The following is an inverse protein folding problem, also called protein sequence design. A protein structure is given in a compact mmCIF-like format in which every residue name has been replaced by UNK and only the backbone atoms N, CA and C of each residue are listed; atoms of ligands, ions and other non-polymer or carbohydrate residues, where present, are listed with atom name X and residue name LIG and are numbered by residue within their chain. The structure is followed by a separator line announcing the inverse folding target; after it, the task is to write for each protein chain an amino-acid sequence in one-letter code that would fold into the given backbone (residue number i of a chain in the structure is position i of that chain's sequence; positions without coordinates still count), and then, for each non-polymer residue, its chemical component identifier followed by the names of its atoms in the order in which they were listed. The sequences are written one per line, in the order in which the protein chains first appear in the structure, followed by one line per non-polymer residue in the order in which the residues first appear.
data_IF_712198359925
#
_entry.id   IF_712198359925
#
_cell.length_a   1.000
_cell.length_b   1.000
_cell.length_c   1.000
_cell.angle_alpha   90.00
_cell.angle_beta   90.00
_cell.angle_gamma   90.00
#
_symmetry.space_group_name_H-M   'P 1'
#
loop_
_entity.id
_entity.type
_entity.pdbx_description
1 polymer ?
#
# COMPACT_ATOMS: atom_id res chain seq x y z
N UNK A 1 -9.52 -20.66 36.07
CA UNK A 1 -10.06 -19.91 34.30
C UNK A 1 -9.91 -18.52 34.21
N UNK A 2 -8.82 -18.17 33.13
CA UNK A 2 -8.44 -16.49 32.72
C UNK A 2 -9.48 -16.32 31.89
N UNK A 3 -10.23 -15.12 31.77
CA UNK A 3 -10.97 -14.04 31.55
C UNK A 3 -10.10 -12.99 30.79
N UNK A 4 -10.21 -12.93 29.29
CA UNK A 4 -9.68 -11.54 28.43
C UNK A 4 -10.97 -10.48 28.78
N UNK A 5 -10.72 -9.42 29.00
CA UNK A 5 -12.03 -8.00 28.66
C UNK A 5 -12.30 -8.06 27.45
N UNK A 6 -13.07 -7.43 26.81
CA UNK A 6 -13.31 -6.84 25.49
C UNK A 6 -12.81 -5.79 25.46
N UNK A 7 -11.42 -5.74 24.17
CA UNK A 7 -10.95 -4.34 24.15
C UNK A 7 -11.69 -3.05 23.61
N UNK A 8 -13.08 -2.71 23.40
CA UNK A 8 -13.65 -1.88 22.68
C UNK A 8 -14.24 -1.08 23.54
N UNK A 9 -13.66 -0.92 24.59
CA UNK A 9 -14.10 0.11 25.45
C UNK A 9 -12.85 1.40 25.94
N UNK A 10 -11.90 0.94 25.06
CA UNK A 10 -10.69 1.51 25.30
C UNK A 10 -9.63 2.04 24.75
N UNK A 11 -8.98 3.21 24.55
CA UNK A 11 -8.08 3.81 23.22
C UNK A 11 -6.61 2.87 24.03
N UNK A 12 -6.50 2.96 25.46
CA UNK A 12 -5.20 1.81 26.31
C UNK A 12 -5.43 0.45 25.86
N UNK A 13 -4.20 -0.38 25.65
CA UNK A 13 -4.65 -1.64 25.62
C UNK A 13 -4.02 -1.90 26.51
N UNK A 14 -4.98 -2.52 27.54
CA UNK A 14 -4.96 -3.25 29.32
C UNK A 14 -4.33 -4.04 29.09
N UNK A 15 -2.80 -3.91 28.95
CA UNK A 15 -1.75 -5.34 29.24
C UNK A 15 -1.68 -6.44 30.50
N UNK A 16 -2.83 -5.36 31.76
CA UNK A 16 -2.70 -6.14 32.74
C UNK A 16 -4.35 -6.50 33.65
N UNK A 17 -5.25 -6.85 32.55
CA UNK A 17 -6.44 -7.00 33.20
C UNK A 17 -6.94 -8.47 32.97
N UNK A 18 -6.18 -9.20 33.61
CA UNK A 18 -6.24 -10.45 33.68
C UNK A 18 -7.29 -10.90 35.00
N UNK A 19 -8.59 -10.94 35.11
CA UNK A 19 -9.02 -11.56 36.11
C UNK A 19 -8.65 -13.12 36.06
N UNK A 20 -8.10 -13.47 37.16
CA UNK A 20 -8.04 -14.98 37.53
C UNK A 20 -9.03 -15.18 38.07
N UNK A 21 -9.17 -16.68 38.31
CA UNK A 21 -10.65 -17.22 39.12
C UNK A 21 -9.52 -18.33 39.62
N UNK A 22 -9.93 -18.88 40.87
CA UNK A 22 -9.96 -19.81 41.32
C UNK A 22 -10.83 -21.34 40.86
N UNK A 23 -10.14 -22.18 40.24
CA UNK A 23 -11.29 -22.98 39.28
C UNK A 23 -11.90 -23.75 40.04
N UNK A 24 -12.28 -23.80 41.44
CA UNK A 24 -12.62 -24.88 42.71
C UNK A 24 -13.77 -23.96 43.21
N UNK A 25 -13.14 -22.48 44.06
CA UNK A 25 -13.20 -22.15 44.85
C UNK A 25 -14.50 -20.99 43.98
N UNK A 26 -14.44 -20.55 42.55
CA UNK A 26 -14.91 -19.24 42.31
C UNK A 26 -14.26 -18.09 42.41
N UNK A 27 -13.75 -18.05 43.50
CA UNK A 27 -13.63 -16.63 44.17
C UNK A 27 -12.19 -15.63 43.19
N UNK A 28 -12.45 -14.11 43.38
CA UNK A 28 -11.36 -13.77 42.61
C UNK A 28 -9.92 -14.27 42.86
N UNK A 29 -8.91 -14.10 42.37
CA UNK A 29 -7.53 -14.43 42.94
C UNK A 29 -7.14 -12.25 42.41
N UNK A 30 -6.66 -12.16 43.22
CA UNK A 30 -6.85 -10.65 43.00
C UNK A 30 -6.03 -10.32 41.41
N UNK A 31 -6.56 -9.44 41.13
CA UNK A 31 -6.40 -9.01 39.90
C UNK A 31 -5.55 -8.05 40.06
N UNK A 32 -4.37 -8.21 38.58
CA UNK A 32 -2.78 -7.99 38.54
C UNK A 32 -2.96 -6.30 38.78
N UNK A 33 -1.69 -6.00 40.08
CA UNK A 33 -1.51 -4.94 39.75
C UNK A 33 -1.18 -3.71 39.18
N UNK A 34 -1.62 -2.65 39.21
CA UNK A 34 -1.83 -1.34 38.88
C UNK A 34 -0.84 -1.11 37.72
N UNK A 35 -1.52 -0.76 36.42
CA UNK A 35 -0.24 -0.45 35.44
C UNK A 35 1.03 0.56 35.82
N UNK A 36 1.48 -0.05 35.39
CA UNK A 36 2.50 1.45 35.65
C UNK A 36 2.74 2.15 34.17
N UNK A 37 2.79 3.65 34.44
CA UNK A 37 2.61 4.80 33.60
C UNK A 37 2.86 4.39 32.36
N UNK A 38 4.45 3.47 32.45
CA UNK A 38 5.25 3.18 31.13
C UNK A 38 4.26 2.67 30.24
N UNK A 39 4.36 1.36 31.39
CA UNK A 39 2.81 0.44 30.77
C UNK A 39 1.93 1.07 30.22
N UNK A 40 1.32 2.16 30.55
CA UNK A 40 -0.35 2.78 30.39
C UNK A 40 0.05 3.56 28.98
N UNK A 41 1.14 4.33 28.85
CA UNK A 41 1.39 4.76 27.61
C UNK A 41 1.50 3.89 26.88
N UNK A 42 2.41 3.02 26.72
CA UNK A 42 2.92 2.35 25.54
C UNK A 42 1.52 1.86 24.97
N UNK A 43 0.70 1.21 25.84
CA UNK A 43 -0.31 0.59 25.68
C UNK A 43 -1.37 1.23 25.03
N UNK A 44 -1.59 2.45 25.39
CA UNK A 44 -1.95 3.83 24.61
C UNK A 44 -1.72 4.15 22.84
N UNK A 45 -0.36 4.11 23.01
CA UNK A 45 0.24 3.94 21.55
C UNK A 45 -0.03 2.87 20.96
N UNK A 46 -0.13 1.69 21.86
CA UNK A 46 -0.40 0.24 20.85
C UNK A 46 -2.01 0.55 20.41
N UNK A 47 -2.95 0.45 21.66
CA UNK A 47 -4.03 0.79 20.78
C UNK A 47 -4.53 1.99 20.17
N UNK A 48 -4.18 2.21 19.78
CA UNK A 48 -3.90 3.87 18.75
C UNK A 48 -3.18 3.08 17.91
N UNK A 49 -2.31 2.67 17.44
CA UNK A 49 -1.88 1.77 16.49
C UNK A 49 -2.40 1.18 15.60
N UNK A 50 -3.09 -0.17 16.20
CA UNK A 50 -4.16 -1.10 16.23
C UNK A 50 -5.43 -0.69 15.86
N UNK A 51 -5.97 0.76 16.38
CA UNK A 51 -7.02 1.21 15.99
C UNK A 51 -8.65 -0.18 16.50
N UNK A 52 -8.34 -0.77 17.82
CA UNK A 52 -8.76 -2.11 18.00
C UNK A 52 -10.33 -0.78 18.42
N UNK A 53 -10.17 -0.39 19.78
CA UNK A 53 -11.63 0.60 20.22
C UNK A 53 -12.22 1.46 18.73
N UNK A 54 -11.40 1.40 17.42
CA UNK A 54 -12.79 1.94 16.41
C UNK A 54 -13.58 1.16 16.04
N UNK A 55 -14.75 1.53 16.48
CA UNK A 55 -15.70 1.13 15.25
C UNK A 55 -15.77 0.85 13.45
N UNK A 56 -16.95 0.63 12.61
CA UNK A 56 -16.28 0.42 11.19
C UNK A 56 -15.65 2.16 10.68
N UNK A 57 -16.89 2.81 11.21
CA UNK A 57 -16.31 4.19 10.15
C UNK A 57 -15.70 5.06 10.65
N UNK A 58 -14.69 4.83 12.00
CA UNK A 58 -13.65 5.55 12.45
C UNK A 58 -12.64 4.85 12.18
N UNK A 59 -12.29 3.37 11.75
CA UNK A 59 -11.41 2.76 11.07
C UNK A 59 -11.43 3.05 9.74
N UNK A 60 -12.32 3.64 8.95
CA UNK A 60 -12.39 4.40 8.00
C UNK A 60 -12.02 5.84 7.47
N UNK A 61 -12.09 6.01 8.59
CA UNK A 61 -11.42 7.81 9.13
C UNK A 61 -9.98 7.82 9.00
N UNK A 62 -9.57 6.94 9.87
CA UNK A 62 -8.38 6.05 10.32
C UNK A 62 -7.04 5.56 9.00
N UNK A 63 -7.86 5.23 8.67
CA UNK A 63 -7.57 4.64 7.08
C UNK A 63 -6.94 5.96 6.25
N UNK A 64 -8.33 6.64 5.90
CA UNK A 64 -8.66 7.68 5.02
C UNK A 64 -6.70 9.01 4.99
N UNK A 65 -6.99 9.27 6.56
CA UNK A 65 -6.15 10.01 7.57
C UNK A 65 -4.65 9.65 7.38
N UNK A 66 -4.44 8.34 7.34
CA UNK A 66 -3.35 7.59 6.94
C UNK A 66 -2.64 7.66 5.99
N UNK A 67 -3.70 7.51 5.00
CA UNK A 67 -3.40 7.87 3.09
C UNK A 67 -3.05 8.79 3.14
N UNK A 68 -3.81 9.93 3.71
CA UNK A 68 -3.60 11.21 3.10
C UNK A 68 -2.19 11.89 3.69
N UNK A 69 -1.81 11.33 5.05
CA UNK A 69 -0.50 11.65 5.46
C UNK A 69 0.46 11.10 4.32
N UNK A 70 0.31 9.67 4.51
CA UNK A 70 1.58 9.27 3.15
C UNK A 70 1.33 9.85 1.69
N UNK A 71 0.13 10.24 1.40
CA UNK A 71 0.45 10.90 0.39
C UNK A 71 1.15 12.51 0.30
N UNK A 72 1.01 13.09 1.22
CA UNK A 72 1.70 14.26 1.22
C UNK A 72 3.04 14.08 1.38
N UNK A 73 3.54 13.45 2.53
CA UNK A 73 4.91 13.15 1.93
C UNK A 73 5.35 12.45 1.21
N UNK A 74 4.71 11.49 0.67
CA UNK A 74 5.58 11.34 -0.79
C UNK A 74 5.45 12.12 -2.10
N UNK A 75 4.35 12.84 -1.96
CA UNK A 75 4.22 13.82 -3.27
C UNK A 75 5.22 15.14 -2.89
N UNK A 76 5.74 15.60 -1.74
CA UNK A 76 6.84 16.51 -1.45
C UNK A 76 8.11 15.96 -1.62
N UNK A 77 8.72 14.75 -1.28
CA UNK A 77 9.69 13.76 -1.81
C UNK A 77 9.49 13.56 -3.35
N UNK A 78 8.79 13.47 -3.94
CA UNK A 78 8.68 13.67 -5.40
C UNK A 78 8.58 15.21 -6.20
N UNK A 79 8.09 16.04 -6.01
CA UNK A 79 8.44 17.15 -5.82
C UNK A 79 9.48 17.82 -5.77
N UNK A 80 10.22 17.62 -4.52
CA UNK A 80 11.52 18.20 -4.76
C UNK A 80 12.68 17.09 -5.43
N UNK A 81 12.27 16.03 -5.80
CA UNK A 81 13.23 15.13 -6.53
C UNK A 81 13.41 15.46 -8.22
N UNK A 82 11.83 16.04 -8.64
CA UNK A 82 11.74 16.54 -10.10
C UNK A 82 12.06 18.14 -9.95
N UNK A 83 12.06 19.10 -8.76
CA UNK A 83 12.86 20.06 -8.88
C UNK A 83 14.47 20.11 -8.89
N UNK A 84 15.23 19.56 -8.37
CA UNK A 84 16.63 18.46 -8.20
C UNK A 84 17.21 18.23 -9.83
N UNK A 85 16.07 17.37 -10.31
CA UNK A 85 16.20 16.58 -11.12
C UNK A 85 16.35 17.84 -12.34
N UNK A 86 15.66 19.16 -12.49
CA UNK A 86 15.42 19.75 -13.79
C UNK A 86 16.62 21.00 -13.38
N UNK A 87 17.48 21.15 -12.38
CA UNK A 87 18.10 21.82 -11.84
C UNK A 87 19.75 21.31 -12.43
N UNK A 88 19.84 19.69 -12.51
CA UNK A 88 20.91 18.97 -12.92
C UNK A 88 21.17 18.47 -14.83
N UNK A 89 19.29 18.82 -15.08
CA UNK A 89 19.29 18.46 -16.17
C UNK A 89 20.43 19.27 -17.33
N UNK A 90 20.93 19.78 -17.13
CA UNK A 90 22.23 20.62 -17.67
C UNK A 90 23.55 20.28 -17.31
N UNK A 91 23.40 18.58 -16.89
CA UNK A 91 25.32 17.94 -16.63
C UNK A 91 24.44 16.63 -16.96
N UNK A 92 25.79 16.25 -17.93
CA UNK A 92 25.98 15.34 -18.45
C UNK A 92 25.36 14.04 -17.62
N UNK A 93 25.26 14.17 -16.49
CA UNK A 93 25.27 12.97 -15.40
C UNK A 93 24.73 13.08 -14.17
N UNK A 94 23.25 12.32 -14.13
CA UNK A 94 22.70 12.19 -12.86
C UNK A 94 23.27 11.81 -11.48
N UNK A 95 23.29 12.96 -10.45
CA UNK A 95 23.99 12.25 -9.32
C UNK A 95 23.61 10.70 -8.32
N UNK A 96 24.35 9.94 -8.12
CA UNK A 96 24.49 8.68 -8.01
C UNK A 96 23.11 8.83 -6.30
N UNK A 97 23.48 10.00 -5.26
CA UNK A 97 22.31 10.41 -4.50
C UNK A 97 21.30 10.57 -4.85
N UNK A 98 20.74 11.23 -6.20
CA UNK A 98 19.44 11.54 -6.95
C UNK A 98 19.08 10.32 -7.59
N UNK A 99 19.72 9.55 -7.66
CA UNK A 99 19.25 8.01 -8.31
C UNK A 99 18.81 7.37 -7.01
N UNK A 100 19.44 7.28 -5.74
CA UNK A 100 19.51 6.15 -4.87
C UNK A 100 18.05 7.00 -4.24
N UNK A 101 17.61 8.02 -4.29
CA UNK A 101 16.69 8.83 -3.72
C UNK A 101 14.94 8.54 -4.77
N UNK A 102 15.53 8.31 -5.51
CA UNK A 102 14.39 8.19 -6.48
C UNK A 102 14.15 6.67 -6.76
N UNK A 103 14.94 5.30 -6.44
CA UNK A 103 15.07 4.42 -6.47
C UNK A 103 14.09 4.11 -4.84
N UNK A 104 14.49 4.77 -4.46
CA UNK A 104 14.23 4.77 -3.10
C UNK A 104 12.58 5.13 -2.63
N UNK A 105 12.12 6.01 -3.36
CA UNK A 105 11.05 6.54 -3.75
C UNK A 105 9.84 5.24 -3.68
N UNK A 106 10.25 5.28 -5.29
CA UNK A 106 9.77 4.05 -6.25
C UNK A 106 9.36 2.32 -5.81
N UNK A 107 10.57 2.16 -4.71
CA UNK A 107 10.52 0.74 -3.88
C UNK A 107 9.38 1.27 -2.54
N UNK A 108 9.65 2.02 -2.28
CA UNK A 108 8.82 2.37 -0.83
C UNK A 108 7.25 2.95 -0.80
N UNK A 109 6.94 3.39 -2.26
CA UNK A 109 5.32 4.24 -2.73
C UNK A 109 5.07 2.76 -3.82
N UNK A 110 5.67 1.97 -4.61
CA UNK A 110 5.05 1.59 -5.81
C UNK A 110 5.40 -0.04 -5.29
N UNK A 111 6.48 -0.01 -5.08
CA UNK A 111 7.04 -1.66 -4.53
C UNK A 111 6.30 -2.33 -3.25
N UNK A 112 6.23 -1.46 -2.53
CA UNK A 112 5.09 -1.74 -0.92
C UNK A 112 3.95 -2.45 -1.23
N UNK A 113 3.15 -0.93 -2.40
CA UNK A 113 1.56 -1.79 -2.43
C UNK A 113 1.74 -3.09 -3.48
N UNK A 114 2.67 -2.80 -4.25
CA UNK A 114 2.94 -4.51 -4.57
C UNK A 114 3.21 -5.54 -4.09
N UNK A 115 4.03 -5.65 -2.74
CA UNK A 115 4.23 -6.34 -1.74
C UNK A 115 3.32 -6.31 -1.53
N UNK A 116 2.58 -5.62 -0.58
CA UNK A 116 1.03 -6.17 0.17
C UNK A 116 0.40 -7.12 -0.97
N UNK A 117 -0.14 -6.58 -2.13
CA UNK A 117 -0.65 -7.42 -3.11
C UNK A 117 0.06 -8.59 -3.17
N UNK A 118 0.89 -9.34 -3.47
CA UNK A 118 2.16 -10.05 -3.20
C UNK A 118 1.44 -11.03 -2.02
N UNK A 119 1.77 -10.44 -0.77
CA UNK A 119 1.29 -11.20 0.21
C UNK A 119 -0.50 -11.47 0.23
N UNK A 120 -1.34 -10.61 -0.50
CA UNK A 120 -2.59 -11.62 -0.73
C UNK A 120 -2.87 -12.43 -1.50
N UNK A 121 -1.96 -12.36 -2.17
CA UNK A 121 -2.20 -14.11 -3.46
C UNK A 121 -1.59 -14.68 -3.07
N UNK A 122 -0.79 -14.78 -1.77
CA UNK A 122 0.14 -15.95 -1.62
C UNK A 122 -0.87 -16.19 -0.25
N UNK A 123 -1.64 -15.57 0.51
CA UNK A 123 -2.40 -16.24 1.17
C UNK A 123 -3.85 -17.22 0.81
N UNK A 124 -4.06 -16.43 -0.39
CA UNK A 124 -4.81 -17.63 -1.12
C UNK A 124 -4.71 -18.69 -2.04
N UNK A 125 -2.75 -18.50 -1.79
CA UNK A 125 -2.59 -19.27 -2.94
C UNK A 125 -2.00 -20.82 -1.97
N UNK A 126 -1.10 -20.38 -1.14
CA UNK A 126 -1.39 -21.22 0.19
C UNK A 126 -2.28 -22.36 1.24
N UNK A 127 -2.09 -23.06 0.85
CA UNK A 127 -2.90 -24.29 1.51
C UNK A 127 -3.28 -24.38 3.14
N UNK A 128 -4.14 -24.40 3.42
CA UNK A 128 -4.25 -24.46 4.97
C UNK A 128 -3.18 -25.13 6.28
N UNK A 129 -2.92 -26.96 5.01
CA UNK A 129 -2.25 -27.48 5.95
C UNK A 129 -0.33 -27.61 5.71
N UNK A 130 -0.16 -25.95 5.26
CA UNK A 130 1.34 -25.80 4.66
C UNK A 130 2.03 -25.38 5.86
N UNK A 131 3.03 -26.29 6.30
CA UNK A 131 4.05 -25.79 7.42
C UNK A 131 4.63 -24.87 7.01
N UNK A 132 4.36 -23.74 8.37
CA UNK A 132 5.10 -23.00 8.51
C UNK A 132 4.30 -21.33 7.50
N UNK A 133 2.99 -21.81 6.89
CA UNK A 133 2.79 -20.65 5.85
C UNK A 133 2.51 -19.26 6.39
N UNK A 134 2.85 -18.88 7.78
CA UNK A 134 2.55 -17.79 7.80
C UNK A 134 4.13 -17.11 7.26
N UNK A 135 5.23 -17.86 7.99
CA UNK A 135 6.67 -17.33 7.54
C UNK A 135 6.78 -17.07 5.91
N UNK A 136 5.92 -18.43 5.39
CA UNK A 136 6.07 -18.52 3.80
C UNK A 136 5.30 -16.39 3.05
N UNK A 137 3.96 -16.80 3.81
CA UNK A 137 3.00 -15.52 3.99
C UNK A 137 4.13 -14.30 3.80
N UNK A 138 4.58 -14.26 4.66
CA UNK A 138 5.85 -12.57 5.19
C UNK A 138 6.87 -12.89 4.21
N UNK A 139 7.35 -13.69 4.20
CA UNK A 139 8.62 -14.26 2.98
C UNK A 139 8.23 -13.23 1.62
N UNK A 140 7.04 -13.82 1.33
CA UNK A 140 6.41 -13.52 -0.14
C UNK A 140 6.30 -11.96 -0.18
N UNK A 141 5.54 -11.29 1.00
CA UNK A 141 5.95 -10.02 0.83
C UNK A 141 7.25 -9.64 0.82
N UNK A 142 8.32 -9.82 1.52
CA UNK A 142 9.83 -9.42 1.34
C UNK A 142 10.41 -9.70 0.02
N UNK A 143 10.27 -10.84 -0.61
CA UNK A 143 10.81 -11.15 -1.89
C UNK A 143 10.04 -10.50 -2.73
N UNK A 144 9.01 -10.16 -2.76
CA UNK A 144 8.26 -8.77 -4.02
C UNK A 144 8.74 -7.71 -3.42
N UNK A 145 9.21 -7.36 -2.03
CA UNK A 145 9.70 -5.77 -2.24
C UNK A 145 10.82 -5.78 -2.28
N UNK A 146 11.77 -6.84 -2.41
CA UNK A 146 13.41 -6.70 -2.64
C UNK A 146 13.19 -7.36 -3.80
N UNK A 147 12.53 -7.60 -4.74
CA UNK A 147 12.46 -7.64 -6.61
C UNK A 147 11.89 -6.39 -6.64
N UNK A 148 11.49 -5.41 -6.29
CA UNK A 148 10.92 -4.28 -6.64
C UNK A 148 11.97 -3.43 -6.62
N UNK A 149 12.49 -3.53 -5.26
CA UNK A 149 13.85 -2.37 -5.20
C UNK A 149 14.64 -2.82 -5.96
N UNK A 150 15.09 -3.94 -6.19
CA UNK A 150 16.01 -4.40 -7.35
C UNK A 150 15.79 -3.97 -8.89
N UNK A 151 14.67 -3.93 -9.33
CA UNK A 151 13.48 -3.62 -10.28
C UNK A 151 13.78 -2.21 -10.52
N UNK A 152 13.83 -1.70 -9.32
CA UNK A 152 13.92 0.03 -9.36
C UNK A 152 15.66 0.73 -9.52
N UNK A 153 16.27 -0.12 -9.60
CA UNK A 153 17.96 0.03 -9.60
C UNK A 153 18.06 0.12 -11.29
N UNK A 154 17.66 -1.37 -11.67
CA UNK A 154 17.69 -1.45 -13.21
C UNK A 154 16.84 -0.97 -14.15
N UNK A 155 16.15 -0.60 -13.76
CA UNK A 155 14.95 0.37 -14.99
C UNK A 155 15.14 2.04 -14.82
N UNK A 156 14.88 2.44 -15.98
CA UNK A 156 15.13 4.08 -15.57
C UNK A 156 13.48 4.21 -14.93
N UNK A 157 13.73 4.99 -14.17
CA UNK A 157 12.85 5.48 -12.89
C UNK A 157 11.87 5.20 -13.65
N UNK A 158 11.34 6.41 -14.27
CA UNK A 158 9.66 6.58 -14.86
C UNK A 158 8.82 5.04 -15.42
N UNK A 159 10.17 4.41 -16.16
CA UNK A 159 9.34 3.05 -16.56
C UNK A 159 9.42 2.22 -14.96
N UNK A 160 9.91 1.98 -14.30
CA UNK A 160 9.98 1.55 -13.19
C UNK A 160 8.68 1.98 -12.03
N UNK A 161 8.13 3.32 -12.06
CA UNK A 161 6.94 3.31 -11.40
C UNK A 161 5.96 2.75 -12.16
N UNK A 162 5.89 3.13 -13.68
CA UNK A 162 4.51 2.63 -14.33
C UNK A 162 4.41 1.43 -14.25
N UNK A 163 5.38 0.67 -14.45
CA UNK A 163 5.76 -1.13 -14.81
C UNK A 163 5.08 -1.74 -13.18
N UNK A 164 5.41 -1.20 -11.92
CA UNK A 164 5.21 -1.54 -10.61
C UNK A 164 3.91 -0.81 -10.33
N UNK A 165 3.04 -0.22 -10.90
CA UNK A 165 2.08 0.48 -10.63
C UNK A 165 1.22 -0.10 -11.13
N UNK A 166 1.52 -0.42 -12.44
CA UNK A 166 0.58 -1.64 -13.28
C UNK A 166 0.26 -2.73 -13.07
N UNK A 167 1.65 -3.18 -12.76
CA UNK A 167 1.68 -4.67 -12.13
C UNK A 167 0.91 -4.77 -10.68
N UNK A 168 1.20 -3.81 -9.96
CA UNK A 168 0.17 -3.53 -8.45
C UNK A 168 -1.30 -3.49 -8.88
N UNK A 169 -1.60 -2.64 -10.09
CA UNK A 169 -3.25 -2.48 -10.17
C UNK A 169 -3.46 -4.46 -10.81
N UNK A 170 -3.07 -4.83 -11.62
CA UNK A 170 -3.13 -6.38 -12.02
C UNK A 170 -3.47 -7.21 -10.80
N UNK A 171 -2.01 -7.34 -9.93
CA UNK A 171 -2.78 -7.93 -8.61
C UNK A 171 -3.68 -7.94 -7.67
N UNK A 172 -3.69 -6.39 -7.43
CA UNK A 172 -5.15 -5.61 -6.80
C UNK A 172 -6.28 -6.26 -7.39
N UNK A 173 -6.39 -6.16 -8.80
CA UNK A 173 -7.65 -6.39 -9.18
C UNK A 173 -7.58 -7.86 -9.36
N UNK A 174 -7.09 -9.13 -9.51
CA UNK A 174 -6.66 -10.09 -9.64
C UNK A 174 -7.08 -10.72 -8.37
N UNK A 175 -7.08 -10.40 -7.19
CA UNK A 175 -7.22 -10.80 -5.87
C UNK A 175 -8.87 -11.00 -5.58
N UNK A 176 -10.24 -10.99 -5.97
CA UNK A 176 -11.24 -10.92 -6.19
C UNK A 176 -11.41 -12.37 -6.80
N UNK A 177 -10.75 -11.88 -8.34
CA UNK A 177 -10.98 -12.97 -9.16
C UNK A 177 -10.36 -14.65 -8.33
N UNK A 178 -8.94 -14.30 -7.98
CA UNK A 178 -8.51 -15.42 -7.52
C UNK A 178 -9.50 -16.00 -6.10
N UNK A 179 -10.21 -14.87 -5.26
CA UNK A 179 -11.23 -15.65 -4.38
C UNK A 179 -11.98 -16.24 -4.97
N UNK A 180 -12.40 -15.78 -6.16
CA UNK A 180 -13.79 -16.86 -6.80
C UNK A 180 -13.44 -18.28 -6.85
N UNK A 181 -12.28 -18.51 -7.67
CA UNK A 181 -11.67 -19.94 -7.49
C UNK A 181 -11.30 -20.40 -6.97
N UNK A 182 -10.87 -20.01 -5.91
CA UNK A 182 -10.11 -20.78 -4.51
C UNK A 182 -11.61 -21.33 -3.93
N UNK A 183 -12.32 -20.45 -3.70
CA UNK A 183 -13.03 -20.96 -2.69
C UNK A 183 -15.15 -21.02 -3.58
N UNK A 184 -15.67 -21.77 -3.95
CA UNK A 184 -16.66 -22.69 -4.79
C UNK A 184 -17.92 -22.04 -4.00
N UNK A 185 -17.88 -21.64 -2.89
CA UNK A 185 -19.12 -20.86 -1.86
C UNK A 185 -19.19 -19.55 -1.99
N UNK A 186 -18.41 -19.22 -3.22
CA UNK A 186 -19.07 -17.49 -2.98
C UNK A 186 -19.96 -16.99 -4.30
N UNK A 187 -20.50 -17.99 -5.19
CA UNK A 187 -21.79 -18.00 -5.55
C UNK A 187 -23.32 -18.37 -4.58
N UNK A 188 -22.57 -19.36 -4.22
CA UNK A 188 -24.13 -19.75 -2.92
C UNK A 188 -24.47 -19.14 -1.56
N UNK A 189 -23.06 -17.99 -0.99
CA UNK A 189 -22.73 -17.93 0.11
C UNK A 189 -23.37 -16.29 0.19
N UNK A 190 -22.82 -15.68 -1.00
CA UNK A 190 -23.28 -13.82 -0.61
C UNK A 190 -24.29 -13.54 -0.20
N UNK A 191 -25.06 -14.28 -0.29
CA UNK A 191 -26.91 -13.54 0.10
C UNK A 191 -27.04 -14.62 1.35
N UNK A 192 -26.67 -15.78 2.10
CA UNK A 192 -27.02 -16.67 2.82
C UNK A 192 -26.28 -16.26 4.10
N UNK A 193 -25.11 -15.83 4.23
CA UNK A 193 -23.80 -15.45 4.99
C UNK A 193 -23.81 -13.83 5.61
N UNK A 194 -23.95 -13.21 4.88
CA UNK A 194 -23.68 -12.09 5.18
C UNK A 194 -22.78 -11.34 5.46
N UNK A 195 -21.70 -12.11 4.89
CA UNK A 195 -20.08 -11.42 5.39
C UNK A 195 -20.13 -10.68 4.54
N UNK A 196 -20.20 -9.08 5.26
CA UNK A 196 -19.95 -7.62 4.53
C UNK A 196 -18.44 -7.40 4.83
N UNK A 197 -17.66 -8.14 5.21
CA UNK A 197 -15.87 -7.90 5.52
C UNK A 197 -15.44 -8.41 4.30
N UNK A 198 -16.00 -9.84 3.88
CA UNK A 198 -15.24 -10.60 2.56
C UNK A 198 -15.61 -9.31 1.36
N UNK A 199 -16.77 -9.32 1.26
CA UNK A 199 -17.42 -8.07 0.10
C UNK A 199 -16.98 -6.78 0.31
N UNK A 200 -16.67 -5.98 1.62
CA UNK A 200 -15.79 -4.82 1.34
C UNK A 200 -14.35 -5.03 1.18
N UNK A 201 -13.39 -6.32 1.57
CA UNK A 201 -11.96 -6.33 1.07
C UNK A 201 -11.72 -6.52 -0.32
N UNK A 202 -12.75 -7.50 -1.31
CA UNK A 202 -12.67 -7.26 -2.09
C UNK A 202 -13.11 -6.14 -3.34
N UNK A 203 -13.96 -5.08 -2.95
CA UNK A 203 -14.18 -3.97 -3.36
C UNK A 203 -12.70 -3.14 -2.75
N UNK A 204 -12.51 -2.83 -1.66
CA UNK A 204 -10.88 -2.42 -1.59
C UNK A 204 -10.00 -2.49 -2.78
N UNK A 205 -9.42 -3.84 -2.63
CA UNK A 205 -8.77 -4.50 -3.47
C UNK A 205 -9.21 -4.09 -5.22
N UNK A 206 -10.21 -4.29 -5.85
CA UNK A 206 -11.03 -3.26 -6.95
C UNK A 206 -10.79 -1.84 -7.00
N UNK A 207 -10.80 -1.25 -6.03
CA UNK A 207 -10.50 0.18 -5.39
C UNK A 207 -9.56 0.68 -5.68
N UNK A 208 -8.17 -0.21 -5.13
CA UNK A 208 -6.90 -0.26 -4.97
C UNK A 208 -6.38 -0.37 -6.42
N UNK A 209 -6.86 -1.38 -7.00
CA UNK A 209 -6.38 -1.83 -8.43
C UNK A 209 -7.03 -0.86 -9.52
N UNK A 210 -7.60 -0.37 -9.55
CA UNK A 210 -8.15 1.29 -10.64
C UNK A 210 -7.39 2.32 -10.32
N UNK A 211 -7.31 2.57 -9.23
CA UNK A 211 -6.53 3.91 -8.60
C UNK A 211 -5.27 3.85 -9.04
N UNK A 212 -4.44 2.34 -9.01
CA UNK A 212 -3.49 1.90 -9.09
C UNK A 212 -3.10 2.33 -10.80
N UNK A 213 -4.02 1.39 -11.24
CA UNK A 213 -3.88 1.31 -13.10
C UNK A 213 -4.47 2.89 -13.33
N UNK A 214 -4.78 4.04 -13.01
CA UNK A 214 -5.25 5.37 -13.03
C UNK A 214 -4.40 6.25 -12.93
N UNK A 215 -2.97 5.75 -12.10
CA UNK A 215 -2.35 6.78 -11.71
C UNK A 215 -0.72 5.81 -12.72
N UNK A 216 -0.98 4.99 -12.79
CA UNK A 216 0.35 4.15 -14.12
C UNK A 216 0.13 4.74 -15.19
N UNK A 217 -1.30 4.95 -15.41
CA UNK A 217 -1.63 5.71 -16.83
C UNK A 217 -1.68 6.92 -17.24
N UNK A 218 -1.78 7.91 -16.05
CA UNK A 218 -1.73 9.25 -16.09
C UNK A 218 0.30 9.56 -15.99
N UNK A 219 0.93 8.56 -15.42
CA UNK A 219 1.97 8.84 -15.22
C UNK A 219 2.74 8.21 -16.86
N UNK A 220 2.13 7.64 -17.39
CA UNK A 220 2.32 6.76 -18.65
C UNK A 220 2.37 8.29 -19.81
N UNK A 221 0.73 8.73 -20.15
CA UNK A 221 0.67 9.69 -20.52
C UNK A 221 1.88 11.06 -20.35
N UNK A 222 2.03 11.22 -18.95
CA UNK A 222 2.32 12.74 -19.14
C UNK A 222 4.16 12.96 -19.77
N UNK A 223 4.60 11.78 -19.77
CA UNK A 223 6.03 11.51 -20.39
C UNK A 223 6.09 11.21 -22.03
N UNK A 224 4.81 10.97 -22.38
CA UNK A 224 4.70 10.30 -23.60
C UNK A 224 3.85 11.83 -24.08
N UNK A 225 3.66 12.53 -23.81
CA UNK A 225 3.92 14.16 -24.21
C UNK A 225 4.48 14.91 -23.71
N UNK A 226 5.77 14.52 -22.84
CA UNK A 226 7.20 15.39 -22.55
C UNK A 226 7.88 14.86 -23.57
N UNK A 227 7.99 13.93 -24.36
CA UNK A 227 8.30 13.26 -25.85
C UNK A 227 8.26 13.70 -26.94
N UNK A 228 6.84 14.20 -27.21
CA UNK A 228 6.22 14.45 -28.09
C UNK A 228 6.22 15.71 -28.39
N UNK A 229 7.71 16.50 -29.10
CA UNK A 229 7.87 18.02 -29.38
C UNK A 229 6.75 18.61 -29.87
N UNK A 230 6.56 19.90 -29.77
CA UNK A 230 5.18 20.42 -30.77
C UNK A 230 6.27 19.90 -32.16
N UNK A 231 5.20 19.74 -32.99
CA UNK A 231 5.92 20.08 -34.51
C UNK A 231 5.73 21.33 -35.00
N UNK A 232 7.14 21.90 -35.11
CA UNK A 232 7.41 23.21 -35.18
C UNK A 232 6.34 23.33 -37.16
N UNK A 233 5.79 24.45 -37.17
CA UNK A 233 4.81 24.34 -38.24
C UNK A 233 6.10 25.07 -39.30
N UNK A 234 5.82 23.82 -40.07
CA UNK A 234 7.33 24.20 -41.17
C UNK A 234 6.88 25.19 -42.46
N UNK A 235 7.68 26.37 -41.83
CA UNK A 235 7.91 27.51 -42.50
C UNK A 235 7.53 27.89 -44.14
N UNK A 236 6.60 27.91 -44.38
CA UNK A 236 6.34 27.32 -46.46
C UNK A 236 7.94 28.71 -46.53
N UNK A 237 8.56 28.00 -47.55
CA UNK A 237 9.85 29.26 -48.52
C UNK A 237 8.82 30.17 -48.96
N UNK A 238 9.59 31.43 -48.61
CA UNK A 238 8.87 32.43 -49.51
C UNK A 238 8.83 32.20 -51.31
N UNK A 239 7.99 32.36 -51.98
CA UNK A 239 7.85 32.63 -53.21
C UNK A 239 9.04 33.27 -53.92
N UNK A 240 9.19 32.59 -55.06
CA UNK A 240 10.60 33.47 -55.52
C UNK A 240 10.05 34.88 -56.28
N UNK A 241 10.14 35.64 -55.92
CA UNK A 241 10.10 37.39 -56.49
C UNK A 241 10.44 37.11 -57.77
N UNK A 242 9.31 37.24 -58.75
CA UNK A 242 9.69 37.27 -60.29
C UNK A 242 10.34 39.08 -60.51
N UNK A 243 11.60 38.97 -60.63
CA UNK A 243 11.65 40.32 -60.99
C UNK A 243 11.23 40.04 -62.59
N UNK A 244 10.16 41.03 -62.95
CA UNK A 244 9.78 41.48 -64.21
C UNK A 244 10.93 42.79 -64.51
N UNK A 245 11.08 42.49 -65.72
CA UNK A 245 12.17 43.88 -66.31
C UNK A 245 11.22 44.96 -67.26
#
# INVERSE_FOLDING_TARGET
MQVFRHEADRVARDFGSQVAFNGVTGQPLQASAEQSLPLAIGGSFYGLHMGRFAGPVLRWLYFLCGLASTAMIGTGLVIWLGKRQLKHAKSAAQPFELRLVEVLNIASMAGLLLAVAAFFWANRLLPAGFAERADWEVNSFFWAWGLSLLHACVRPGRRAWVEQLGLGALLFAGVPVLSVLTSPSLMDGFMVRGDWAMASFDLACLGSGLFLAWAARKLHRAGAAATATPRVPRQRPPAPETEVN
#
